data_IF_453737360553
#
_entry.id   IF_453737360553
#
_cell.length_a   1.000
_cell.length_b   1.000
_cell.length_c   1.000
_cell.angle_alpha   90.00
_cell.angle_beta   90.00
_cell.angle_gamma   90.00
#
_symmetry.space_group_name_H-M   'P 1'
#
loop_
_entity.id
_entity.type
_entity.pdbx_description
1 polymer ?
#
# COMPACT_ATOMS: atom_id res chain seq x y z
N UNK A 1 -26.90 15.88 35.50
CA UNK A 1 -27.05 16.33 34.46
C UNK A 1 -25.62 15.29 33.20
N UNK A 2 -26.10 13.59 33.49
CA UNK A 2 -25.12 12.90 32.96
C UNK A 2 -25.32 13.16 31.00
N UNK A 3 -26.40 13.09 30.59
CA UNK A 3 -26.73 12.72 29.19
C UNK A 3 -25.85 14.24 28.43
N UNK A 4 -25.57 15.30 29.17
CA UNK A 4 -24.42 16.00 28.29
C UNK A 4 -23.24 15.02 28.19
N UNK A 5 -22.81 14.45 29.48
CA UNK A 5 -21.23 14.07 29.20
C UNK A 5 -21.35 12.76 28.14
N UNK A 6 -21.90 12.14 28.55
CA UNK A 6 -22.59 10.79 27.76
C UNK A 6 -22.16 11.06 26.16
N UNK A 7 -23.28 12.24 25.74
CA UNK A 7 -23.08 12.68 24.48
C UNK A 7 -21.94 13.24 23.76
N UNK A 8 -20.88 13.26 24.80
CA UNK A 8 -19.39 14.24 24.38
C UNK A 8 -18.51 12.79 24.20
N UNK A 9 -18.66 12.16 24.88
CA UNK A 9 -18.05 10.72 24.93
C UNK A 9 -17.94 9.97 23.89
N UNK A 10 -19.27 9.73 23.41
CA UNK A 10 -19.88 8.89 22.28
C UNK A 10 -19.36 9.84 20.70
N UNK A 11 -18.85 11.12 20.94
CA UNK A 11 -18.50 11.65 19.78
C UNK A 11 -16.81 11.67 19.76
N UNK A 12 -16.50 11.75 20.53
CA UNK A 12 -15.14 11.89 20.44
C UNK A 12 -14.73 10.11 20.23
N UNK A 13 -15.69 9.31 20.46
CA UNK A 13 -15.06 7.68 20.00
C UNK A 13 -15.42 7.89 18.80
N UNK A 14 -16.31 8.06 18.07
CA UNK A 14 -16.61 8.61 16.83
C UNK A 14 -16.08 8.89 16.12
N UNK A 15 -14.93 10.39 16.51
CA UNK A 15 -14.21 10.67 15.78
C UNK A 15 -13.00 10.24 15.74
N UNK A 16 -12.44 9.43 16.95
CA UNK A 16 -11.03 8.57 17.00
C UNK A 16 -11.35 7.37 16.16
N UNK A 17 -12.57 6.56 15.43
CA UNK A 17 -12.48 6.19 14.51
C UNK A 17 -12.83 6.20 13.23
N UNK A 18 -13.07 7.12 12.87
CA UNK A 18 -13.03 7.45 11.65
C UNK A 18 -11.69 8.21 11.16
N UNK A 19 -10.98 8.68 12.57
CA UNK A 19 -9.21 9.08 12.06
C UNK A 19 -8.23 7.94 11.88
N UNK A 20 -8.57 6.92 12.62
CA UNK A 20 -7.90 5.80 12.51
C UNK A 20 -8.31 4.58 11.04
N UNK A 21 -9.55 4.38 10.73
CA UNK A 21 -9.83 4.38 9.39
C UNK A 21 -8.91 5.33 8.44
N UNK A 22 -9.41 6.60 8.38
CA UNK A 22 -8.34 7.34 7.71
C UNK A 22 -6.91 7.13 7.74
N UNK A 23 -5.97 7.06 8.86
CA UNK A 23 -5.22 6.94 8.58
C UNK A 23 -5.01 5.59 8.28
N UNK A 24 -5.00 3.87 8.21
CA UNK A 24 -5.00 3.05 7.60
C UNK A 24 -5.48 3.21 6.08
N UNK A 25 -6.78 4.10 5.79
CA UNK A 25 -6.87 3.99 4.65
C UNK A 25 -5.48 4.80 3.73
N UNK A 26 -4.94 6.35 4.45
CA UNK A 26 -3.43 6.84 3.75
C UNK A 26 -2.37 5.96 3.45
N UNK A 27 -2.07 4.84 4.61
CA UNK A 27 -1.05 3.71 5.14
C UNK A 27 -1.10 3.14 3.57
N UNK A 28 -2.13 2.57 3.52
CA UNK A 28 -2.60 1.16 1.98
C UNK A 28 -2.64 2.73 0.80
N UNK A 29 -2.66 3.53 0.58
CA UNK A 29 -2.64 4.42 -0.42
C UNK A 29 -1.39 4.91 -0.92
N UNK A 30 -0.50 5.38 -0.05
CA UNK A 30 1.20 5.30 0.15
C UNK A 30 1.70 3.87 -0.37
N UNK A 31 1.26 2.99 0.20
CA UNK A 31 1.92 1.74 -0.21
C UNK A 31 1.69 1.15 -1.44
N UNK A 32 0.50 1.28 -1.97
CA UNK A 32 0.02 1.00 -3.42
C UNK A 32 0.79 2.17 -4.36
N UNK A 33 0.74 3.68 -4.08
CA UNK A 33 1.25 4.32 -4.82
C UNK A 33 2.66 4.12 -4.89
N UNK A 34 3.58 3.78 -3.77
CA UNK A 34 5.00 3.29 -3.88
C UNK A 34 5.05 2.16 -4.57
N UNK A 35 4.19 1.06 -5.43
CA UNK A 35 3.96 0.09 -6.04
C UNK A 35 4.27 0.05 -7.07
N UNK A 36 3.08 1.21 -7.53
CA UNK A 36 3.20 1.90 -9.14
C UNK A 36 3.92 2.15 -9.44
N UNK A 37 5.06 3.32 -8.85
CA UNK A 37 6.36 4.21 -9.09
C UNK A 37 7.03 3.46 -9.26
N UNK A 38 7.23 1.98 -8.50
CA UNK A 38 8.69 0.85 -8.62
C UNK A 38 8.40 0.65 -9.43
N UNK A 39 7.16 -0.21 -10.27
CA UNK A 39 6.61 -0.06 -11.43
C UNK A 39 7.17 0.02 -13.06
N UNK A 40 6.75 1.34 -12.67
CA UNK A 40 6.91 2.72 -13.99
C UNK A 40 8.77 3.12 -13.65
N UNK A 41 9.09 2.96 -13.07
CA UNK A 41 10.80 3.17 -13.23
C UNK A 41 10.97 1.43 -13.44
N UNK A 42 10.72 0.62 -13.34
CA UNK A 42 11.36 -0.64 -13.60
C UNK A 42 11.11 -0.69 -15.64
N UNK A 43 9.89 -0.32 -15.58
CA UNK A 43 9.59 -0.35 -17.41
C UNK A 43 10.33 1.08 -17.87
N UNK A 44 10.54 1.69 -17.06
CA UNK A 44 11.52 3.08 -18.03
C UNK A 44 12.91 2.93 -17.81
N UNK A 45 13.37 2.14 -16.97
CA UNK A 45 14.72 1.10 -17.16
C UNK A 45 14.87 0.48 -18.54
N UNK A 46 13.80 -0.51 -17.99
CA UNK A 46 13.70 -1.54 -19.39
C UNK A 46 13.66 -0.70 -21.00
N UNK A 47 13.15 0.17 -21.03
CA UNK A 47 13.01 0.56 -22.55
C UNK A 47 13.98 1.24 -22.80
N UNK A 48 15.09 2.10 -21.57
CA UNK A 48 16.13 2.89 -21.36
C UNK A 48 17.14 1.80 -22.35
N UNK A 49 17.26 0.36 -21.20
CA UNK A 49 18.48 0.02 -21.69
C UNK A 49 18.11 -1.05 -22.78
N UNK A 50 17.12 -1.00 -23.60
CA UNK A 50 17.02 -1.75 -25.42
C UNK A 50 16.95 -0.35 -26.15
N UNK A 51 16.53 1.07 -25.79
CA UNK A 51 17.23 2.21 -26.60
C UNK A 51 18.60 2.27 -26.96
N UNK A 52 19.21 2.01 -25.99
CA UNK A 52 20.82 1.86 -25.93
C UNK A 52 21.21 0.77 -26.33
N UNK A 53 20.85 -0.49 -25.95
CA UNK A 53 21.77 -1.75 -26.33
C UNK A 53 21.12 -2.80 -27.25
N UNK A 54 19.81 -2.39 -27.65
CA UNK A 54 19.25 -3.33 -28.32
C UNK A 54 17.95 -4.34 -27.41
N UNK A 55 18.78 -4.57 -27.03
CA UNK A 55 18.17 -5.72 -26.09
C UNK A 55 18.70 -5.50 -25.05
N UNK A 56 17.96 -6.51 -23.75
CA UNK A 56 18.70 -7.06 -22.78
C UNK A 56 18.74 -8.78 -22.64
N UNK A 57 20.09 -8.83 -22.40
CA UNK A 57 20.92 -10.20 -22.03
C UNK A 57 20.28 -11.31 -21.44
N UNK A 58 19.34 -12.42 -21.73
CA UNK A 58 18.57 -13.24 -20.58
C UNK A 58 20.08 -13.63 -20.06
N UNK A 59 19.84 -13.80 -18.99
CA UNK A 59 20.15 -13.96 -17.27
C UNK A 59 20.93 -12.74 -16.96
N UNK A 60 21.25 -11.34 -17.50
CA UNK A 60 22.04 -10.60 -17.30
C UNK A 60 21.54 -10.22 -15.85
N UNK A 61 22.47 -9.01 -15.66
CA UNK A 61 22.20 -8.91 -13.95
C UNK A 61 21.26 -7.86 -13.90
N UNK A 62 21.39 -6.96 -15.34
CA UNK A 62 19.88 -6.03 -15.29
C UNK A 62 18.53 -7.25 -15.63
N UNK A 63 18.74 -7.93 -16.31
CA UNK A 63 17.36 -8.88 -15.87
C UNK A 63 16.81 -9.46 -14.67
N UNK A 64 17.51 -9.72 -14.09
CA UNK A 64 17.58 -10.31 -12.56
C UNK A 64 17.22 -9.27 -11.65
N UNK A 65 17.55 -7.88 -12.07
CA UNK A 65 17.60 -6.73 -11.09
C UNK A 65 16.10 -6.50 -11.62
N UNK A 66 15.59 -6.39 -12.91
CA UNK A 66 14.19 -5.98 -12.99
C UNK A 66 13.18 -7.18 -12.89
N UNK A 67 13.69 -8.23 -12.46
CA UNK A 67 12.97 -9.31 -11.94
C UNK A 67 12.10 -8.84 -10.33
N UNK A 68 13.89 -8.95 -9.87
CA UNK A 68 13.73 -8.50 -8.56
C UNK A 68 12.94 -7.16 -8.10
N UNK A 69 13.27 -6.44 -9.10
CA UNK A 69 11.89 -5.15 -8.65
C UNK A 69 10.33 -5.45 -8.88
N UNK A 70 10.65 -5.59 -9.56
CA UNK A 70 9.04 -6.30 -9.94
C UNK A 70 8.54 -6.83 -8.79
N UNK A 71 8.99 -7.86 -8.24
CA UNK A 71 8.36 -9.01 -7.08
C UNK A 71 8.85 -7.88 -6.09
N UNK A 72 9.56 -7.25 -6.07
CA UNK A 72 9.32 -6.32 -5.11
C UNK A 72 8.32 -4.70 -4.57
N UNK A 73 8.02 -4.48 -6.06
CA UNK A 73 6.67 -4.06 -6.13
C UNK A 73 5.57 -4.68 -5.42
N UNK A 74 5.39 -5.76 -5.97
CA UNK A 74 4.56 -6.59 -5.83
C UNK A 74 4.07 -7.28 -4.15
N UNK A 75 5.47 -7.19 -3.32
CA UNK A 75 5.49 -7.45 -2.14
C UNK A 75 4.99 -5.98 -1.31
N UNK A 76 5.11 -4.51 -2.07
CA UNK A 76 4.63 -3.64 -1.50
C UNK A 76 3.11 -3.29 -1.73
N UNK A 77 2.88 -3.80 -2.81
CA UNK A 77 1.11 -3.84 -2.91
C UNK A 77 0.46 -3.92 -1.99
N UNK A 78 -0.36 -3.43 -1.66
CA UNK A 78 -1.34 -3.97 -0.64
C UNK A 78 -2.91 -4.56 -1.14
N UNK A 79 -3.03 -4.54 -2.24
CA UNK A 79 -3.87 -5.00 -3.50
C UNK A 79 -3.72 -6.06 -3.62
N UNK A 80 -2.42 -6.68 -3.73
CA UNK A 80 -2.19 -8.08 -3.93
C UNK A 80 -2.10 -9.11 -2.69
N UNK A 81 -2.75 -8.74 -1.55
CA UNK A 81 -3.27 -9.48 -0.29
C UNK A 81 -4.41 -9.59 -0.71
N UNK A 82 -5.53 -10.40 0.16
CA UNK A 82 -6.63 -10.60 0.58
C UNK A 82 -7.65 -9.92 0.65
N UNK A 83 -8.23 -8.93 0.20
CA UNK A 83 -9.43 -8.26 0.34
C UNK A 83 -9.79 -8.60 1.95
N UNK A 84 -9.86 -9.67 2.66
CA UNK A 84 -10.21 -10.05 4.01
C UNK A 84 -9.59 -9.32 4.96
N UNK A 85 -8.30 -9.47 4.73
CA UNK A 85 -7.11 -8.22 5.55
C UNK A 85 -7.42 -7.10 5.58
N UNK A 86 -8.73 -6.28 4.28
CA UNK A 86 -8.52 -5.22 4.58
C UNK A 86 -9.48 -4.54 5.78
N UNK A 87 -10.27 -5.95 6.42
CA UNK A 87 -11.55 -5.67 7.25
C UNK A 87 -11.42 -6.33 8.25
N UNK A 88 -10.05 -7.13 8.71
CA UNK A 88 -9.70 -7.66 9.71
C UNK A 88 -8.76 -6.48 10.63
N UNK A 89 -8.52 -5.59 10.15
CA UNK A 89 -8.22 -4.11 11.01
C UNK A 89 -9.36 -3.67 11.85
N UNK A 90 -10.49 -3.88 10.88
CA UNK A 90 -11.59 -2.45 11.67
C UNK A 90 -12.44 -3.71 12.69
N UNK A 91 -12.87 -4.67 12.61
CA UNK A 91 -13.12 -5.62 13.55
C UNK A 91 -12.31 -5.66 15.21
N UNK A 92 -11.12 -5.73 15.22
CA UNK A 92 -10.42 -5.53 16.46
C UNK A 92 -10.55 -4.67 17.43
N UNK A 93 -11.40 -3.25 16.75
CA UNK A 93 -11.11 -2.01 17.35
C UNK A 93 -12.45 -1.62 18.32
N UNK A 94 -13.55 -3.01 17.92
CA UNK A 94 -14.97 -3.11 18.72
C UNK A 94 -14.94 -3.86 19.87
N UNK A 95 -14.23 -4.41 20.67
CA UNK A 95 -14.33 -5.51 21.53
C UNK A 95 -13.78 -4.70 22.64
N UNK A 96 -13.39 -3.41 23.11
CA UNK A 96 -12.92 -2.77 24.46
C UNK A 96 -13.75 -1.92 24.93
#
# INVERSE_FOLDING_TARGET
MPAKEQRRREAVRQRRLEEARAQALEIQLAAWQKSQQVRDYVEAVRRTAIERHGAIGPGSHLERWLTWTSEYADRLDPLRRDPADFWLAESDTDSA
#
